data_IF_179809665620
#
_entry.id   IF_179809665620
#
_cell.length_a   1.000
_cell.length_b   1.000
_cell.length_c   1.000
_cell.angle_alpha   90.00
_cell.angle_beta   90.00
_cell.angle_gamma   90.00
#
_symmetry.space_group_name_H-M   'P 1'
#
loop_
_entity.id
_entity.type
_entity.pdbx_description
1 polymer ?
#
# COMPACT_ATOMS: atom_id res chain seq x y z
N UNK A 1 -9.71 -24.17 9.24
CA UNK A 1 -8.83 -24.42 7.75
C UNK A 1 -9.03 -23.04 6.97
N UNK A 2 -8.58 -21.88 6.53
CA UNK A 2 -8.75 -20.91 5.42
C UNK A 2 -7.47 -21.01 4.57
N UNK A 3 -7.85 -20.99 3.34
CA UNK A 3 -6.98 -21.14 2.17
C UNK A 3 -7.65 -19.53 1.21
N UNK A 4 -6.40 -19.25 1.27
CA UNK A 4 -6.75 -17.43 0.39
C UNK A 4 -5.46 -17.48 -0.87
N UNK A 5 -6.25 -17.73 -2.05
CA UNK A 5 -5.66 -17.42 -3.46
C UNK A 5 -5.96 -16.17 -4.06
N UNK A 6 -4.59 -15.69 -4.40
CA UNK A 6 -4.81 -13.89 -5.49
C UNK A 6 -3.99 -14.39 -6.59
N UNK A 7 -4.48 -14.71 -7.58
CA UNK A 7 -3.77 -15.15 -8.52
C UNK A 7 -2.43 -16.64 -8.73
N UNK A 8 -1.54 -15.95 -8.82
CA UNK A 8 -0.41 -16.97 -8.30
C UNK A 8 0.42 -16.77 -6.64
N UNK A 9 -0.89 -15.97 -5.77
CA UNK A 9 -0.11 -16.08 -4.64
C UNK A 9 -1.01 -16.94 -3.80
N UNK A 10 -0.48 -17.53 -2.50
CA UNK A 10 -1.38 -18.50 -1.94
C UNK A 10 -1.10 -18.75 -0.13
N UNK A 11 -2.05 -18.24 0.41
CA UNK A 11 -1.87 -18.05 1.58
C UNK A 11 -2.87 -18.96 2.58
N UNK A 12 -2.19 -19.83 3.31
CA UNK A 12 -2.83 -21.21 3.81
C UNK A 12 -2.68 -21.16 5.32
N UNK A 13 -3.74 -20.86 6.37
CA UNK A 13 -3.70 -21.06 7.54
C UNK A 13 -4.86 -21.96 8.40
N UNK A 14 -4.70 -21.93 9.51
CA UNK A 14 -5.38 -22.97 10.16
C UNK A 14 -4.99 -23.44 11.62
N UNK A 15 -5.68 -24.33 12.82
CA UNK A 15 -5.48 -24.41 13.72
C UNK A 15 -4.68 -26.10 13.92
N UNK A 16 -4.63 -26.92 12.97
CA UNK A 16 -4.42 -27.94 12.60
C UNK A 16 -3.08 -27.56 11.53
N UNK A 17 -1.85 -27.63 12.13
CA UNK A 17 -0.92 -27.79 11.01
C UNK A 17 -0.72 -29.13 10.28
N UNK A 18 -0.58 -30.39 11.15
CA UNK A 18 -0.58 -31.46 10.26
C UNK A 18 -1.66 -31.50 8.81
N UNK A 19 -2.66 -31.23 9.16
CA UNK A 19 -4.09 -30.94 8.01
C UNK A 19 -3.37 -29.84 7.20
N UNK A 20 -2.79 -28.73 7.32
CA UNK A 20 -2.02 -27.64 6.70
C UNK A 20 -1.25 -28.53 5.53
N UNK A 21 -0.04 -29.18 6.45
CA UNK A 21 0.85 -29.48 5.58
C UNK A 21 0.44 -30.54 4.44
N UNK A 22 -0.50 -31.42 5.30
CA UNK A 22 -1.15 -32.47 3.73
C UNK A 22 -1.87 -31.69 3.29
N UNK A 23 -2.43 -30.68 3.13
CA UNK A 23 -3.05 -29.68 1.94
C UNK A 23 -1.77 -29.38 1.03
N UNK A 24 -0.85 -28.58 1.82
CA UNK A 24 0.51 -28.19 0.69
C UNK A 24 0.46 -29.66 0.22
N UNK A 25 0.77 -30.56 0.57
CA UNK A 25 1.72 -31.66 -0.24
C UNK A 25 0.92 -31.88 -1.21
N UNK A 26 -0.93 -32.31 -1.10
CA UNK A 26 -1.86 -32.50 -2.40
C UNK A 26 -1.69 -31.48 -3.01
N UNK A 27 -1.41 -30.37 -3.11
CA UNK A 27 -1.73 -28.68 -4.24
C UNK A 27 -0.14 -29.16 -4.44
N UNK A 28 1.02 -29.43 -3.70
CA UNK A 28 2.20 -28.97 -4.90
C UNK A 28 2.37 -30.66 -5.89
N UNK A 29 1.49 -31.48 -5.46
CA UNK A 29 1.72 -33.02 -6.40
C UNK A 29 0.52 -32.94 -7.88
N UNK A 30 -0.54 -31.61 -7.81
CA UNK A 30 -1.25 -31.26 -8.69
C UNK A 30 -1.01 -29.64 -9.59
N UNK A 31 0.27 -28.82 -8.88
CA UNK A 31 0.77 -27.90 -9.38
C UNK A 31 1.76 -27.83 -8.63
N UNK A 32 2.70 -26.67 -9.78
CA UNK A 32 3.81 -26.53 -10.13
C UNK A 32 3.70 -24.92 -8.85
N UNK A 33 4.19 -25.50 -7.57
CA UNK A 33 3.85 -25.13 -6.42
C UNK A 33 5.74 -24.63 -5.81
N UNK A 34 5.85 -23.36 -5.34
CA UNK A 34 6.93 -23.68 -3.99
C UNK A 34 6.28 -23.22 -2.65
N UNK A 35 6.54 -24.03 -1.40
CA UNK A 35 6.53 -23.37 -0.04
C UNK A 35 7.73 -21.97 -0.06
N UNK A 36 7.02 -21.14 0.25
CA UNK A 36 7.68 -20.46 1.05
C UNK A 36 7.53 -20.18 2.48
N UNK A 37 7.26 -20.53 2.97
CA UNK A 37 7.64 -20.93 4.61
C UNK A 37 6.27 -20.02 5.36
N UNK A 38 6.55 -19.97 6.55
CA UNK A 38 5.98 -18.95 7.39
C UNK A 38 6.01 -17.25 6.33
N UNK A 39 4.89 -16.70 6.82
CA UNK A 39 3.76 -15.38 6.14
C UNK A 39 5.07 -14.50 6.58
N UNK A 40 5.89 -14.10 5.67
CA UNK A 40 6.58 -12.96 5.03
C UNK A 40 6.25 -11.89 4.52
N UNK A 41 5.91 -12.11 3.18
CA UNK A 41 5.19 -11.36 2.15
C UNK A 41 3.83 -12.28 1.69
N UNK A 42 2.58 -10.64 1.63
CA UNK A 42 1.62 -11.79 0.67
C UNK A 42 0.96 -10.20 -0.25
N UNK A 43 1.53 -10.61 -1.23
CA UNK A 43 0.70 -8.81 -2.20
C UNK A 43 1.82 -8.16 -2.25
N UNK A 44 3.12 -8.29 -1.69
CA UNK A 44 3.60 -6.81 -1.54
C UNK A 44 3.72 -6.25 -0.14
N UNK A 45 2.80 -7.09 0.77
CA UNK A 45 2.76 -6.56 2.22
C UNK A 45 4.00 -7.12 3.41
N UNK A 46 4.75 -6.90 3.65
CA UNK A 46 5.21 -7.33 4.67
C UNK A 46 4.73 -7.18 6.06
N UNK A 47 5.09 -9.15 6.27
CA UNK A 47 4.37 -9.38 7.20
C UNK A 47 5.27 -9.60 8.33
N UNK A 48 5.51 -8.89 9.68
CA UNK A 48 6.45 -9.42 10.70
C UNK A 48 5.57 -10.02 11.79
N UNK A 49 5.34 -11.32 12.62
CA UNK A 49 4.80 -11.78 13.38
C UNK A 49 5.76 -11.40 14.74
N UNK A 50 5.31 -11.07 15.72
CA UNK A 50 6.13 -11.19 17.09
C UNK A 50 5.02 -11.81 18.08
N UNK A 51 5.65 -12.00 19.36
CA UNK A 51 4.78 -12.22 20.59
C UNK A 51 3.49 -11.41 20.79
N UNK A 52 3.44 -9.88 20.69
CA UNK A 52 2.61 -8.58 21.02
C UNK A 52 1.23 -9.19 19.88
N UNK A 53 1.63 -9.54 18.45
CA UNK A 53 0.77 -9.27 17.32
C UNK A 53 1.41 -9.07 16.03
N UNK A 54 0.91 -8.68 14.93
CA UNK A 54 1.56 -8.57 13.68
C UNK A 54 1.32 -7.55 12.85
N UNK A 55 3.08 -7.10 12.68
CA UNK A 55 3.19 -6.09 12.28
C UNK A 55 3.01 -6.26 10.61
N UNK A 56 1.90 -4.99 9.77
CA UNK A 56 1.47 -4.93 8.17
C UNK A 56 2.81 -3.35 7.67
N UNK A 57 3.45 -3.90 7.03
CA UNK A 57 4.39 -2.85 6.42
C UNK A 57 5.05 -2.68 4.80
N UNK A 58 4.47 -1.53 4.32
CA UNK A 58 4.28 -1.48 2.69
C UNK A 58 5.90 -0.40 2.25
N UNK A 59 6.81 -0.49 3.29
CA UNK A 59 8.14 -0.02 3.43
C UNK A 59 8.74 0.67 2.15
N UNK A 60 8.98 -1.23 1.52
CA UNK A 60 9.61 -0.99 0.27
C UNK A 60 8.96 -0.31 -1.16
N UNK A 61 7.63 -0.58 -1.13
CA UNK A 61 6.68 -0.24 -1.98
C UNK A 61 6.31 1.28 -1.82
N UNK A 62 6.64 1.97 -0.66
CA UNK A 62 6.69 3.75 -0.04
C UNK A 62 8.12 4.13 -1.10
N UNK A 63 9.05 3.35 -0.86
CA UNK A 63 10.16 3.60 -1.43
C UNK A 63 10.42 3.41 -3.08
N UNK A 64 9.80 1.96 -3.53
CA UNK A 64 9.54 2.72 -4.99
C UNK A 64 8.52 3.56 -5.54
N UNK A 65 7.58 3.51 -4.60
CA UNK A 65 6.81 5.02 -5.41
C UNK A 65 7.50 6.26 -5.47
N UNK A 66 8.56 6.73 -4.26
CA UNK A 66 9.08 7.96 -3.87
C UNK A 66 10.24 8.42 -5.07
N UNK A 67 10.91 6.68 -5.59
CA UNK A 67 11.68 6.80 -6.72
C UNK A 67 11.10 6.99 -8.34
N UNK A 68 9.81 6.84 -8.03
CA UNK A 68 9.54 6.91 -9.83
C UNK A 68 8.67 7.92 -9.70
N UNK A 69 8.53 8.72 -8.29
CA UNK A 69 8.10 9.93 -8.12
C UNK A 69 8.77 11.18 -8.92
N UNK A 70 10.07 11.20 -9.16
CA UNK A 70 11.08 12.09 -9.25
C UNK A 70 11.16 13.04 -8.84
N UNK A 71 11.26 12.81 -7.73
CA UNK A 71 11.61 14.25 -6.45
C UNK A 71 12.85 13.76 -6.10
N UNK A 72 13.62 14.68 -6.77
CA UNK A 72 14.82 15.42 -6.65
C UNK A 72 15.13 15.90 -5.25
N UNK A 73 14.68 16.43 -4.78
CA UNK A 73 14.68 16.95 -3.49
C UNK A 73 14.62 16.22 -2.55
N UNK A 74 14.57 16.45 -1.03
CA UNK A 74 14.26 15.64 0.13
C UNK A 74 13.69 16.07 1.35
N UNK A 75 13.00 16.89 0.86
CA UNK A 75 11.67 17.37 1.57
C UNK A 75 10.93 16.77 2.12
N UNK A 76 10.53 16.85 3.01
CA UNK A 76 9.09 16.16 3.78
C UNK A 76 8.03 16.79 4.72
N UNK A 77 7.07 16.51 4.61
CA UNK A 77 6.14 17.34 5.15
C UNK A 77 5.47 16.57 6.11
N UNK A 78 4.73 17.26 7.16
CA UNK A 78 4.02 16.77 8.20
C UNK A 78 2.88 16.31 8.26
N UNK A 79 2.02 16.99 7.21
CA UNK A 79 0.38 16.52 7.07
C UNK A 79 0.54 15.79 5.90
N UNK A 80 -0.06 15.05 5.02
CA UNK A 80 -0.50 14.43 3.97
C UNK A 80 -1.38 15.15 3.05
N UNK A 81 -2.05 16.50 3.19
CA UNK A 81 -2.42 17.12 3.12
C UNK A 81 -2.85 18.86 3.78
N UNK A 82 -3.90 20.25 3.24
CA UNK A 82 -3.73 21.02 3.85
C UNK A 82 -5.02 21.03 4.33
N UNK A 83 -5.64 21.39 5.70
CA UNK A 83 -6.37 22.06 6.31
C UNK A 83 -7.53 22.51 5.70
N UNK A 84 -8.52 21.90 5.48
CA UNK A 84 -9.56 22.71 4.64
C UNK A 84 -9.54 23.18 2.99
N UNK A 85 -8.49 22.08 2.84
CA UNK A 85 -7.69 22.35 0.78
C UNK A 85 -9.35 22.17 0.26
N UNK A 86 -9.82 23.32 -0.61
CA UNK A 86 -10.68 23.13 -1.65
C UNK A 86 -10.20 22.76 -3.39
N UNK A 87 -10.04 22.02 -3.88
CA UNK A 87 -9.60 21.69 -5.19
C UNK A 87 -10.84 21.31 -6.19
N UNK A 88 -10.62 22.16 -7.15
CA UNK A 88 -11.50 22.10 -8.82
C UNK A 88 -11.11 21.79 -9.15
N UNK A 89 -11.93 21.25 -10.79
CA UNK A 89 -11.77 20.61 -11.65
C UNK A 89 -10.99 22.17 -12.90
N UNK A 90 -11.39 23.31 -12.42
CA UNK A 90 -10.82 24.32 -12.70
C UNK A 90 -9.72 25.31 -12.37
N UNK A 91 -8.96 24.75 -11.30
CA UNK A 91 -7.92 24.74 -10.54
C UNK A 91 -6.48 24.64 -11.27
N UNK A 92 -6.03 26.19 -11.59
CA UNK A 92 -4.77 25.83 -12.09
C UNK A 92 -4.97 25.11 -13.55
N UNK A 93 -3.30 24.91 -14.75
CA UNK A 93 -3.72 24.67 -15.75
C UNK A 93 -3.25 22.75 -16.05
N UNK A 94 -3.89 22.45 -17.21
CA UNK A 94 -4.03 21.12 -17.22
C UNK A 94 -2.83 20.56 -17.22
N UNK A 95 -2.46 19.27 -16.77
CA UNK A 95 -1.24 18.67 -17.37
C UNK A 95 -1.26 18.26 -18.81
N UNK A 96 -0.34 18.06 -19.52
CA UNK A 96 0.10 17.73 -21.13
C UNK A 96 0.02 16.26 -21.00
N UNK A 97 0.52 16.01 -20.14
CA UNK A 97 0.62 14.28 -19.77
C UNK A 97 0.08 13.91 -18.49
N UNK A 98 -1.21 13.33 -18.25
CA UNK A 98 -1.79 12.88 -17.20
C UNK A 98 -1.34 11.58 -16.66
N UNK A 99 -0.22 11.16 -17.40
CA UNK A 99 -0.07 9.47 -17.28
C UNK A 99 0.56 8.99 -15.81
N UNK A 100 1.66 10.25 -15.42
CA UNK A 100 2.69 9.98 -14.35
C UNK A 100 1.30 10.20 -13.12
N UNK A 101 0.49 11.08 -13.28
CA UNK A 101 -0.28 11.14 -11.91
C UNK A 101 -1.35 10.14 -11.92
N UNK A 102 -1.76 9.69 -12.84
CA UNK A 102 -2.92 8.64 -12.66
C UNK A 102 -1.87 7.21 -12.42
N UNK A 103 -0.51 6.82 -12.80
CA UNK A 103 -0.09 6.19 -11.87
C UNK A 103 0.50 6.11 -10.89
N UNK A 104 1.30 7.37 -10.22
CA UNK A 104 0.99 7.31 -8.89
C UNK A 104 -0.05 7.56 -7.90
N UNK A 105 -1.16 7.89 -8.48
CA UNK A 105 -2.70 8.46 -7.64
C UNK A 105 -3.09 6.34 -7.65
N UNK A 106 -2.62 5.68 -8.68
CA UNK A 106 -3.06 4.22 -8.34
C UNK A 106 -2.47 3.96 -7.42
N UNK A 107 -0.95 3.61 -7.62
CA UNK A 107 0.05 3.28 -6.57
C UNK A 107 -0.32 3.42 -5.10
N UNK A 108 -1.20 5.06 -5.26
CA UNK A 108 -1.10 5.27 -3.60
C UNK A 108 -2.57 4.64 -2.88
N UNK A 109 -3.58 4.42 -4.15
CA UNK A 109 -5.09 3.97 -3.71
C UNK A 109 -4.50 2.24 -3.06
N UNK A 110 -3.37 1.65 -3.87
CA UNK A 110 -3.18 0.19 -3.02
C UNK A 110 -2.52 0.20 -1.68
N UNK A 111 -1.29 1.44 -1.64
CA UNK A 111 -0.53 1.62 -0.42
C UNK A 111 -1.64 2.50 0.72
N UNK A 112 -3.12 2.68 0.13
CA UNK A 112 -4.02 3.08 1.88
C UNK A 112 -4.34 1.98 2.13
N UNK A 113 -4.04 0.78 1.59
CA UNK A 113 -4.37 -0.71 2.28
C UNK A 113 -3.60 -1.16 3.82
N UNK A 114 -2.42 -0.27 4.03
CA UNK A 114 -1.56 -0.09 4.75
C UNK A 114 -1.36 1.01 5.51
N UNK A 115 -1.69 2.30 4.99
CA UNK A 115 -1.54 3.91 5.47
C UNK A 115 -3.30 4.13 5.24
N UNK A 116 -4.08 3.89 6.24
CA UNK A 116 -5.05 4.52 6.53
C UNK A 116 -5.28 5.84 6.79
N UNK A 117 -3.99 6.21 7.07
CA UNK A 117 -3.97 7.79 7.53
C UNK A 117 -3.84 8.78 5.84
N UNK A 118 -3.42 8.50 5.26
CA UNK A 118 -3.25 8.82 3.94
C UNK A 118 -4.83 9.03 3.03
N UNK A 119 -6.14 7.98 3.39
CA UNK A 119 -7.10 7.59 2.82
C UNK A 119 -7.63 8.91 2.20
N UNK A 120 -7.98 9.66 3.18
CA UNK A 120 -8.81 10.85 2.88
C UNK A 120 -8.28 12.23 1.47
N UNK A 121 -6.36 11.99 2.04
CA UNK A 121 -5.66 12.92 0.86
C UNK A 121 -5.85 11.96 -0.77
N UNK A 122 -5.88 10.65 -0.74
CA UNK A 122 -5.62 9.95 -1.91
C UNK A 122 -7.23 10.01 -2.07
N UNK A 123 -8.44 10.00 -1.55
CA UNK A 123 -9.52 10.07 -1.99
C UNK A 123 -9.76 11.39 -2.97
N UNK A 124 -9.10 12.50 -2.45
CA UNK A 124 -9.70 13.81 -3.30
C UNK A 124 -8.52 14.15 -4.33
N UNK A 125 -7.41 13.80 -4.06
CA UNK A 125 -6.53 13.48 -5.55
C UNK A 125 -6.79 12.39 -6.86
N UNK A 126 -7.85 11.47 -6.40
CA UNK A 126 -8.70 10.28 -7.72
C UNK A 126 -9.59 11.06 -7.41
N UNK A 127 -10.29 11.97 -7.38
CA UNK A 127 -10.99 12.73 -8.36
C UNK A 127 -11.16 13.51 -9.51
N UNK A 128 -9.16 13.38 -9.52
CA UNK A 128 -9.28 14.33 -10.64
C UNK A 128 -8.43 13.45 -11.50
N UNK A 129 -8.15 12.54 -11.61
CA UNK A 129 -7.65 11.30 -12.10
C UNK A 129 -7.79 11.26 -14.04
N UNK A 130 -9.08 11.96 -13.91
CA UNK A 130 -9.30 11.84 -15.76
C UNK A 130 -8.92 12.97 -16.35
N UNK A 131 -8.74 14.32 -15.58
CA UNK A 131 -7.88 15.40 -16.33
C UNK A 131 -7.33 16.29 -14.90
N UNK A 132 -6.18 15.80 -14.73
CA UNK A 132 -4.97 16.27 -13.63
C UNK A 132 -4.79 17.97 -14.08
N UNK A 133 -4.15 18.80 -13.31
CA UNK A 133 -4.34 19.44 -13.31
C UNK A 133 -2.13 20.12 -12.54
N UNK A 134 -1.92 21.17 -12.64
CA UNK A 134 -0.12 21.64 -12.31
C UNK A 134 -0.41 21.87 -10.51
N UNK A 135 -1.60 22.25 -10.25
CA UNK A 135 -1.90 22.45 -8.79
C UNK A 135 -2.17 20.89 -7.96
N UNK A 136 -3.05 20.35 -9.01
CA UNK A 136 -3.25 18.75 -8.23
C UNK A 136 -2.57 18.01 -8.17
N UNK A 137 -0.79 17.48 -9.12
CA UNK A 137 -0.27 17.59 -8.92
C UNK A 137 0.68 17.80 -8.06
N UNK A 138 0.87 19.36 -7.41
CA UNK A 138 1.70 19.93 -6.34
C UNK A 138 1.42 19.15 -5.30
N UNK A 139 0.05 19.40 -4.74
CA UNK A 139 -0.52 18.50 -3.69
C UNK A 139 -0.20 16.73 -3.67
N UNK A 140 0.15 16.15 -5.16
CA UNK A 140 0.19 14.95 -5.18
C UNK A 140 1.75 14.90 -4.31
N UNK A 141 2.40 15.69 -4.78
CA UNK A 141 4.05 15.89 -4.60
C UNK A 141 3.96 15.99 -2.55
N UNK A 142 3.40 16.84 -2.35
CA UNK A 142 3.28 16.92 -1.21
C UNK A 142 2.96 15.74 0.19
N UNK A 143 1.91 14.75 -0.72
CA UNK A 143 1.36 14.11 -0.17
C UNK A 143 2.53 13.04 -0.41
N UNK A 144 3.79 12.93 -1.26
CA UNK A 144 4.41 11.80 -1.50
C UNK A 144 6.00 12.56 -0.51
N UNK A 145 6.18 13.52 -0.35
CA UNK A 145 6.93 14.02 0.70
C UNK A 145 6.12 13.74 2.32
N UNK A 146 5.09 13.60 2.48
CA UNK A 146 4.75 13.39 3.53
C UNK A 146 4.93 11.29 3.47
N UNK A 147 4.92 10.75 3.12
CA UNK A 147 5.01 9.69 2.80
C UNK A 147 6.67 8.89 3.08
N UNK A 148 7.28 10.04 2.79
CA UNK A 148 8.86 10.34 3.11
C UNK A 148 9.39 10.33 4.15
N UNK A 149 8.82 11.17 5.04
CA UNK A 149 8.85 11.28 6.02
C UNK A 149 8.36 10.53 7.44
N UNK A 150 7.69 9.38 6.64
CA UNK A 150 6.80 8.40 7.92
C UNK A 150 6.98 6.97 6.85
N UNK A 151 7.88 6.95 6.83
CA UNK A 151 8.18 5.72 5.76
C UNK A 151 8.59 4.04 6.38
N UNK A 152 8.68 4.18 7.69
CA UNK A 152 8.55 3.53 8.57
C UNK A 152 7.32 3.09 9.14
N UNK A 153 6.32 3.82 9.10
CA UNK A 153 4.84 3.48 9.49
C UNK A 153 4.43 2.19 9.25
N UNK A 154 3.93 1.47 9.99
CA UNK A 154 3.17 0.35 9.33
C UNK A 154 1.92 -0.14 10.24
N UNK A 155 0.75 -0.89 10.19
CA UNK A 155 -0.34 -1.16 10.97
C UNK A 155 0.22 -2.42 12.32
N UNK A 156 0.06 -2.16 13.68
CA UNK A 156 -0.04 -3.25 14.75
C UNK A 156 -1.38 -3.72 14.42
N UNK A 157 -1.52 -5.32 14.39
CA UNK A 157 -2.47 -6.40 14.86
C UNK A 157 -2.34 -6.86 16.29
N UNK A 158 -2.97 -6.53 17.39
CA UNK A 158 -2.65 -7.26 18.70
C UNK A 158 -3.19 -8.14 18.33
N UNK A 159 -2.35 -9.54 19.41
CA UNK A 159 -2.69 -10.95 18.89
C UNK A 159 -3.70 -11.04 20.32
N UNK A 160 -4.18 -10.09 21.19
CA UNK A 160 -5.72 -9.48 21.98
C UNK A 160 -6.17 -8.94 21.42
N UNK A 161 -7.29 -8.80 20.76
CA UNK A 161 -7.95 -7.80 20.67
C UNK A 161 -9.33 -7.91 22.01
N UNK A 162 -9.78 -6.71 22.26
CA UNK A 162 -10.90 -6.96 23.13
C UNK A 162 -12.32 -6.27 22.73
N UNK A 163 -12.29 -6.61 21.35
CA UNK A 163 -13.53 -6.41 20.47
C UNK A 163 -13.58 -8.24 20.29
#
# INVERSE_FOLDING_TARGET
>A
MLLLLYVDDMLITGDDLHHIALVKKRLSEEFMMSDVGPLRYFLGIEVTSTFDGYYLSQQKYIQDILDRSGLTDHRIAETPMELNLQLRVTDGEPLEDPTRYRHLVGSLVYLGITRPDISYAVHILSQFVCSPTQLHYSHLLRLLRYLRGTISRCLFFPRSSSL
#
